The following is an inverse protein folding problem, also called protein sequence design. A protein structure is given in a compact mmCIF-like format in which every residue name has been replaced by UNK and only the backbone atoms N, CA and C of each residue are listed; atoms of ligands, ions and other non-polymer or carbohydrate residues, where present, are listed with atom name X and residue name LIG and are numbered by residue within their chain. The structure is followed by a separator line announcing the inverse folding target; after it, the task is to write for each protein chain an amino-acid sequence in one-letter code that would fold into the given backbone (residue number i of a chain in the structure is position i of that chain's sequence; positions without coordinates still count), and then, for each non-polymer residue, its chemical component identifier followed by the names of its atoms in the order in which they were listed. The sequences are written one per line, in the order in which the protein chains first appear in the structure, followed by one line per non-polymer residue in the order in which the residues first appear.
data_IF_475242423343
#
_entry.id   IF_475242423343
#
_cell.length_a   1.000
_cell.length_b   1.000
_cell.length_c   1.000
_cell.angle_alpha   90.00
_cell.angle_beta   90.00
_cell.angle_gamma   90.00
#
_symmetry.space_group_name_H-M   'P 1'
#
loop_
_entity.id
_entity.type
_entity.pdbx_description
1 polymer ?
#
# COMPACT_ATOMS: atom_id res chain seq x y z
N UNK A 1 -6.85 8.51 -7.00
CA UNK A 1 -6.74 9.99 -6.35
C UNK A 1 -5.57 9.60 -5.48
N UNK A 2 -4.65 10.77 -4.83
CA UNK A 2 -3.55 10.49 -3.69
C UNK A 2 -4.55 10.86 -2.10
N UNK A 3 -3.73 9.92 -1.39
CA UNK A 3 -4.45 10.25 0.13
C UNK A 3 -4.76 11.51 0.31
N UNK A 4 -3.46 12.14 0.24
CA UNK A 4 -2.32 13.25 0.76
C UNK A 4 -3.86 14.56 -0.12
N UNK A 5 -4.45 14.40 -1.42
CA UNK A 5 -5.09 15.21 -1.97
C UNK A 5 -6.78 14.65 -1.72
N UNK A 6 -7.34 13.50 -1.10
CA UNK A 6 -8.45 13.05 -0.64
C UNK A 6 -8.62 13.82 0.79
N UNK A 7 -7.27 13.61 1.54
CA UNK A 7 -7.23 14.62 3.15
C UNK A 7 -7.53 15.85 2.74
N UNK A 8 -7.32 16.62 1.59
CA UNK A 8 -7.22 18.14 1.86
C UNK A 8 -8.94 18.95 1.58
N UNK A 9 -8.98 17.74 0.45
CA UNK A 9 -10.57 17.51 -0.32
C UNK A 9 -11.56 17.78 0.93
N UNK A 10 -11.32 16.68 1.58
CA UNK A 10 -12.25 16.49 2.86
C UNK A 10 -12.28 17.12 3.90
N UNK A 11 -11.01 17.60 4.40
CA UNK A 11 -10.52 18.75 5.08
C UNK A 11 -10.04 19.99 4.70
N UNK A 12 -10.59 20.83 3.99
CA UNK A 12 -9.63 21.86 3.98
C UNK A 12 -9.90 22.63 4.73
N UNK A 13 -10.00 23.00 6.01
CA UNK A 13 -10.08 23.78 7.24
C UNK A 13 -9.10 23.15 8.44
N UNK A 14 -8.42 21.92 7.85
CA UNK A 14 -7.49 21.53 8.44
C UNK A 14 -6.45 21.76 8.79
N UNK A 15 -5.31 22.62 10.16
CA UNK A 15 -4.06 22.60 10.22
C UNK A 15 -3.32 21.28 10.57
N UNK A 16 -3.93 20.65 10.92
CA UNK A 16 -3.23 19.59 11.67
C UNK A 16 -4.06 18.34 11.69
N UNK A 17 -3.61 17.07 10.85
CA UNK A 17 -3.78 16.09 11.13
C UNK A 17 -2.93 14.71 11.85
N UNK A 18 -3.77 14.13 12.44
CA UNK A 18 -3.16 12.81 12.84
C UNK A 18 -3.35 11.36 12.12
N UNK A 19 -2.11 11.56 11.97
CA UNK A 19 -2.24 9.76 11.32
C UNK A 19 -2.30 8.50 12.21
N UNK A 20 -3.45 7.43 12.97
CA UNK A 20 -3.73 6.59 13.49
C UNK A 20 -3.34 5.54 12.79
N UNK A 21 -2.65 4.61 13.13
CA UNK A 21 -2.38 2.73 12.87
C UNK A 21 -2.91 2.41 14.56
N UNK A 22 -4.23 2.04 14.49
CA UNK A 22 -4.74 1.08 15.29
C UNK A 22 -4.55 -0.71 14.82
N UNK A 23 -4.24 -1.32 15.29
CA UNK A 23 -4.17 -2.93 15.40
C UNK A 23 -5.34 -3.41 16.33
N UNK A 24 -6.64 -3.94 15.88
CA UNK A 24 -7.44 -4.28 16.39
C UNK A 24 -6.90 -5.69 17.27
N UNK A 25 -7.52 -5.60 18.68
CA UNK A 25 -7.73 -7.02 19.50
C UNK A 25 -8.81 -8.02 19.07
N UNK A 26 -8.45 -9.02 19.76
CA UNK A 26 -9.76 -9.58 19.46
C UNK A 26 -10.83 -9.92 19.85
N UNK A 27 -11.63 -8.84 21.00
CA UNK A 27 -12.63 -8.41 20.85
C UNK A 27 -12.98 -7.43 20.31
N UNK A 28 -11.86 -6.56 19.71
CA UNK A 28 -12.21 -5.31 19.01
C UNK A 28 -12.82 -5.81 17.47
N UNK A 29 -12.21 -6.91 17.06
CA UNK A 29 -12.39 -7.50 15.78
C UNK A 29 -13.99 -9.00 15.82
N UNK A 30 -14.14 -9.26 16.69
CA UNK A 30 -14.94 -9.70 17.09
C UNK A 30 -16.15 -8.97 16.78
N UNK A 31 -16.17 -7.69 17.72
CA UNK A 31 -17.12 -6.84 17.53
C UNK A 31 -17.57 -6.27 16.31
N UNK A 32 -16.34 -5.80 15.62
CA UNK A 32 -16.81 -4.76 14.15
C UNK A 32 -16.97 -6.16 13.45
N UNK A 33 -16.92 -7.60 12.85
CA UNK A 33 -17.47 -8.67 12.75
C UNK A 33 -18.94 -9.08 12.80
N UNK A 34 -18.87 -8.68 13.71
CA UNK A 34 -20.65 -8.65 14.93
C UNK A 34 -21.57 -7.20 14.41
N UNK A 35 -21.46 -5.91 13.88
CA UNK A 35 -21.35 -5.00 13.80
C UNK A 35 -21.52 -4.95 12.08
N UNK A 36 -20.77 -5.65 11.65
CA UNK A 36 -20.75 -5.59 10.03
C UNK A 36 -21.51 -6.66 9.22
N UNK A 37 -22.26 -8.00 9.84
CA UNK A 37 -22.47 -9.21 9.92
C UNK A 37 -21.53 -10.01 9.00
N UNK A 38 -20.24 -9.81 8.70
CA UNK A 38 -18.71 -10.20 7.99
C UNK A 38 -17.80 -10.61 9.00
N UNK A 39 -17.05 -11.69 8.66
CA UNK A 39 -15.78 -11.67 9.00
C UNK A 39 -14.54 -10.55 7.85
N UNK A 40 -13.89 -10.10 8.67
CA UNK A 40 -13.19 -8.84 8.59
C UNK A 40 -11.82 -9.49 7.64
N UNK A 41 -10.86 -9.25 6.92
CA UNK A 41 -9.44 -10.11 6.70
C UNK A 41 -8.54 -9.50 7.47
N UNK A 42 -9.03 -7.93 7.46
CA UNK A 42 -7.83 -7.01 8.20
C UNK A 42 -7.44 -7.38 9.94
N UNK A 43 -6.35 -7.02 9.82
CA UNK A 43 -5.90 -7.17 11.39
C UNK A 43 -5.83 -5.62 12.19
N UNK A 44 -6.26 -4.71 11.51
CA UNK A 44 -5.93 -3.03 11.70
C UNK A 44 -6.17 -2.59 10.98
N UNK A 45 -6.43 -1.24 11.06
CA UNK A 45 -7.17 0.23 9.89
C UNK A 45 -6.13 1.37 10.45
N UNK A 46 -6.36 1.86 9.58
CA UNK A 46 -5.56 3.21 9.10
C UNK A 46 -6.21 4.35 8.63
N UNK A 47 -5.99 5.36 9.80
CA UNK A 47 -7.23 6.29 9.94
C UNK A 47 -6.40 7.85 10.01
N UNK A 48 -7.06 8.90 9.35
CA UNK A 48 -6.38 10.35 10.26
C UNK A 48 -7.42 10.94 10.95
N UNK A 49 -7.43 11.75 11.78
CA UNK A 49 -7.93 12.90 12.79
C UNK A 49 -7.51 13.85 12.07
N UNK A 50 -8.63 14.62 11.51
CA UNK A 50 -8.39 16.25 11.29
C UNK A 50 -8.66 17.19 12.32
N UNK A 51 -7.71 18.48 12.04
CA UNK A 51 -7.90 19.66 13.42
C UNK A 51 -7.67 20.99 12.74
N UNK A 52 -8.86 21.52 13.17
CA UNK A 52 -8.91 23.14 12.38
C UNK A 52 -7.38 23.87 12.74
N UNK A 53 -7.19 25.20 13.04
CA UNK A 53 -6.35 25.90 13.80
C UNK A 53 -6.25 26.65 14.94
N UNK A 54 -7.63 26.53 15.65
CA UNK A 54 -7.77 26.55 17.02
C UNK A 54 -7.98 25.10 18.07
N UNK A 55 -7.17 24.01 17.14
CA UNK A 55 -7.70 22.35 17.65
C UNK A 55 -8.90 21.62 17.93
N UNK A 56 -10.33 22.71 17.12
CA UNK A 56 -11.33 21.75 17.12
C UNK A 56 -11.06 20.36 16.32
N UNK A 57 -12.02 20.14 15.95
CA UNK A 57 -12.47 18.48 15.94
C UNK A 57 -12.86 18.64 14.67
N UNK A 58 -12.28 18.57 12.98
CA UNK A 58 -13.40 18.36 11.92
C UNK A 58 -13.79 17.10 11.32
N UNK A 59 -12.93 16.29 11.90
CA UNK A 59 -13.79 14.80 11.49
C UNK A 59 -12.51 13.35 11.43
N UNK A 60 -12.80 12.40 10.83
CA UNK A 60 -12.13 10.97 10.74
C UNK A 60 -12.27 10.84 9.17
N UNK A 61 -11.04 10.24 8.71
CA UNK A 61 -11.36 9.68 7.43
C UNK A 61 -10.34 8.36 7.60
N UNK A 62 -10.96 7.18 6.76
CA UNK A 62 -10.31 5.67 7.16
C UNK A 62 -10.07 5.62 5.65
N UNK A 63 -8.66 4.94 5.64
CA UNK A 63 -8.34 3.91 4.30
C UNK A 63 -8.91 2.50 4.66
N UNK A 64 -10.01 1.95 3.80
CA UNK A 64 -10.31 0.76 3.95
C UNK A 64 -10.35 0.09 2.73
N UNK A 65 -10.07 -1.49 2.23
CA UNK A 65 -9.95 -1.90 1.42
C UNK A 65 -11.24 -2.70 1.24
N UNK A 66 -11.74 -3.11 0.06
CA UNK A 66 -12.91 -3.86 -0.31
C UNK A 66 -13.01 -4.54 -1.74
N UNK A 67 -13.05 -5.72 -2.18
CA UNK A 67 -12.69 -6.49 -3.42
C UNK A 67 -14.43 -6.18 -3.96
N UNK A 68 -13.80 -5.73 -5.31
CA UNK A 68 -14.98 -6.02 -6.32
C UNK A 68 -15.46 -7.24 -7.06
N UNK A 69 -15.44 -7.70 -8.35
CA UNK A 69 -15.85 -9.02 -8.64
C UNK A 69 -14.56 -10.25 -8.60
N UNK A 70 -13.07 -9.86 -8.19
CA UNK A 70 -11.93 -10.57 -8.04
C UNK A 70 -10.48 -9.92 -7.29
N UNK A 71 -10.56 -8.24 -7.29
CA UNK A 71 -9.29 -7.79 -7.12
C UNK A 71 -9.88 -6.88 -5.65
N UNK A 72 -8.90 -6.52 -4.80
CA UNK A 72 -9.11 -5.63 -3.26
C UNK A 72 -8.92 -3.95 -4.03
N UNK A 73 -9.54 -2.99 -3.90
CA UNK A 73 -9.73 -2.11 -4.38
C UNK A 73 -9.48 -0.75 -3.11
N UNK A 74 -9.03 0.34 -3.07
CA UNK A 74 -8.88 1.11 -1.77
C UNK A 74 -9.60 2.98 -1.66
N UNK A 75 -10.39 2.74 -0.99
CA UNK A 75 -11.44 3.46 -0.44
C UNK A 75 -10.73 4.61 1.10
N UNK A 76 -11.18 5.77 0.53
CA UNK A 76 -11.23 6.93 1.72
C UNK A 76 -12.47 6.79 1.98
N UNK A 77 -13.22 6.78 3.13
CA UNK A 77 -14.62 7.45 3.51
C UNK A 77 -14.07 8.23 4.61
N UNK A 78 -14.85 9.90 4.57
CA UNK A 78 -14.02 10.89 5.49
C UNK A 78 -15.85 10.95 6.38
N UNK A 79 -15.45 10.89 7.42
CA UNK A 79 -16.92 11.67 8.02
C UNK A 79 -16.48 12.60 8.81
N UNK A 80 -17.62 13.39 9.11
CA UNK A 80 -17.36 14.71 9.68
C UNK A 80 -17.24 14.83 11.34
N UNK A 81 -17.28 15.70 11.86
CA UNK A 81 -17.39 15.74 13.81
C UNK A 81 -18.61 15.09 13.97
N UNK A 82 -19.71 14.49 13.45
CA UNK A 82 -20.98 14.40 13.71
C UNK A 82 -20.75 12.90 13.24
N UNK A 83 -20.07 12.47 13.00
CA UNK A 83 -19.89 10.78 12.06
C UNK A 83 -20.86 10.43 10.82
N UNK A 84 -21.37 11.21 10.37
CA UNK A 84 -21.78 11.88 9.34
C UNK A 84 -20.68 11.88 8.23
N UNK A 85 -20.81 10.50 7.27
CA UNK A 85 -20.26 10.65 5.79
C UNK A 85 -20.30 12.05 4.99
N UNK A 86 -19.23 13.00 4.84
CA UNK A 86 -18.98 14.03 3.77
C UNK A 86 -18.39 13.77 2.62
N UNK A 87 -17.82 13.05 2.87
CA UNK A 87 -16.65 12.43 1.22
C UNK A 87 -16.45 10.78 1.22
N UNK A 88 -16.33 10.52 0.25
CA UNK A 88 -15.78 8.83 -0.23
C UNK A 88 -14.84 9.37 -1.92
N UNK A 89 -13.56 8.91 -1.37
CA UNK A 89 -12.80 9.11 -2.54
C UNK A 89 -12.07 7.67 -2.78
N UNK A 90 -12.57 7.15 -4.12
CA UNK A 90 -11.99 5.83 -4.81
C UNK A 90 -10.13 6.23 -4.69
N UNK A 91 -9.91 5.82 -4.24
CA UNK A 91 -8.14 6.13 -4.07
C UNK A 91 -7.37 5.58 -5.59
N UNK A 92 -8.04 3.52 -5.60
CA UNK A 92 -7.40 3.13 -6.88
C UNK A 92 -8.56 2.00 -6.88
N UNK A 93 -8.82 2.03 -8.07
CA UNK A 93 -9.43 0.91 -8.56
C UNK A 93 -8.88 -0.14 -9.57
N UNK A 94 -8.97 -1.32 -10.14
CA UNK A 94 -7.96 -2.45 -10.86
C UNK A 94 -8.63 -3.27 -11.25
N UNK A 95 -10.36 -3.23 -11.99
CA UNK A 95 -10.32 -4.06 -12.51
C UNK A 95 -11.41 -3.25 -13.46
N UNK A 96 -11.60 -4.20 -15.29
CA UNK A 96 -11.44 -3.75 -16.44
C UNK A 96 -13.15 -2.97 -16.53
N UNK A 97 -13.92 -3.55 -15.33
CA UNK A 97 -15.03 -3.21 -15.02
C UNK A 97 -15.80 -2.84 -13.42
N UNK A 98 -16.80 -2.36 -13.53
CA UNK A 98 -17.04 -0.98 -11.88
C UNK A 98 -16.21 -0.16 -11.90
N UNK A 99 -15.76 0.29 -12.69
CA UNK A 99 -14.80 1.61 -12.51
C UNK A 99 -15.34 2.86 -12.12
N UNK A 100 -16.96 2.67 -12.84
CA UNK A 100 -17.92 3.69 -12.76
C UNK A 100 -18.47 3.95 -11.35
N UNK A 101 -18.15 3.01 -10.12
CA UNK A 101 -17.97 3.33 -8.91
C UNK A 101 -17.02 4.58 -8.69
N UNK A 102 -16.16 5.35 -9.53
CA UNK A 102 -14.88 6.39 -9.26
C UNK A 102 -15.58 8.08 -9.48
N UNK A 103 -17.08 7.89 -10.35
CA UNK A 103 -17.50 8.91 -10.93
C UNK A 103 -18.28 9.82 -9.71
N UNK A 104 -17.65 10.77 -9.44
CA UNK A 104 -18.26 11.65 -8.36
C UNK A 104 -19.55 11.58 -8.01
N UNK A 105 -20.57 12.32 -8.95
CA UNK A 105 -22.18 11.98 -9.12
C UNK A 105 -22.83 10.45 -8.49
N UNK A 106 -21.53 9.70 -8.26
CA UNK A 106 -21.84 8.57 -7.76
C UNK A 106 -21.37 8.27 -6.28
N UNK A 107 -20.07 9.15 -5.91
CA UNK A 107 -19.72 9.04 -4.52
C UNK A 107 -20.68 9.89 -3.88
N UNK A 108 -20.98 11.14 -4.30
CA UNK A 108 -21.85 12.29 -3.40
C UNK A 108 -22.61 11.38 -2.88
N UNK A 109 -23.48 10.14 -3.49
CA UNK A 109 -25.19 9.78 -2.67
C UNK A 109 -24.44 8.97 -1.60
N UNK A 110 -23.66 8.88 -0.79
CA UNK A 110 -22.96 8.51 0.32
C UNK A 110 -23.11 9.37 1.42
N UNK A 111 -23.26 10.96 1.10
CA UNK A 111 -22.87 11.67 1.99
C UNK A 111 -24.00 12.27 2.60
N UNK A 112 -24.07 12.97 3.88
CA UNK A 112 -24.77 12.52 5.09
C UNK A 112 -25.63 11.22 5.42
N UNK A 113 -24.96 10.17 5.34
CA UNK A 113 -25.01 8.78 6.00
C UNK A 113 -24.29 8.46 7.33
N UNK A 114 -25.15 8.32 8.33
CA UNK A 114 -24.57 8.44 9.53
C UNK A 114 -25.33 6.57 10.16
N UNK A 115 -24.65 6.13 11.22
CA UNK A 115 -24.76 5.15 12.27
C UNK A 115 -26.86 5.22 12.37
N UNK A 116 -27.17 6.33 12.16
CA UNK A 116 -28.73 6.42 12.83
C UNK A 116 -29.60 5.94 11.38
N UNK A 117 -29.26 6.49 10.19
CA UNK A 117 -29.68 6.18 8.45
C UNK A 117 -29.17 5.24 7.90
N UNK A 118 -28.14 4.46 8.21
CA UNK A 118 -27.48 3.69 7.31
C UNK A 118 -28.19 2.97 6.61
N UNK A 119 -28.84 1.85 7.45
CA UNK A 119 -30.01 0.87 6.42
C UNK A 119 -31.03 1.69 5.50
N UNK A 120 -31.54 2.85 6.00
CA UNK A 120 -32.35 3.23 4.73
C UNK A 120 -31.37 3.85 3.73
N UNK A 121 -30.60 4.64 3.77
CA UNK A 121 -29.85 5.32 3.36
C UNK A 121 -29.36 4.67 1.71
N UNK A 122 -28.38 3.28 2.54
CA UNK A 122 -27.91 2.40 1.65
C UNK A 122 -28.49 1.39 0.88
N UNK A 123 -30.27 1.34 0.72
CA UNK A 123 -31.31 0.70 0.11
C UNK A 123 -31.70 1.80 -0.96
N UNK A 124 -31.29 3.01 -0.48
CA UNK A 124 -31.94 4.39 -1.83
C UNK A 124 -30.75 5.08 -2.57
N UNK A 125 -29.22 4.19 -2.71
CA UNK A 125 -28.25 4.40 -3.29
C UNK A 125 -28.35 3.54 -4.32
N UNK A 126 -28.73 3.87 -5.87
CA UNK A 126 -28.37 2.87 -7.12
C UNK A 126 -27.51 2.19 -7.36
N UNK A 127 -27.64 0.87 -7.52
CA UNK A 127 -26.72 0.19 -7.88
C UNK A 127 -26.28 0.25 -9.69
N UNK A 128 -25.23 0.35 -9.98
CA UNK A 128 -24.65 1.04 -11.11
C UNK A 128 -24.92 -0.43 -12.28
N UNK A 129 -25.39 0.12 -13.40
CA UNK A 129 -25.64 -1.46 -14.16
C UNK A 129 -24.39 -1.73 -14.68
N UNK A 130 -23.69 -3.07 -14.42
CA UNK A 130 -22.23 -3.97 -14.61
C UNK A 130 -21.35 -3.70 -13.79
N UNK A 131 -21.57 -3.01 -12.87
CA UNK A 131 -20.54 -2.05 -11.59
C UNK A 131 -21.87 -2.67 -9.95
N UNK A 132 -22.25 -3.76 -10.11
CA UNK A 132 -22.96 -4.30 -9.13
C UNK A 132 -21.88 -4.57 -7.57
N UNK A 133 -21.11 -5.51 -7.91
CA UNK A 133 -20.26 -6.06 -6.67
C UNK A 133 -19.67 -5.18 -6.29
N UNK A 134 -18.93 -3.93 -7.48
CA UNK A 134 -17.87 -2.61 -6.66
C UNK A 134 -19.00 -1.87 -6.38
N UNK A 135 -20.43 -1.68 -6.76
CA UNK A 135 -21.26 -0.40 -5.78
C UNK A 135 -21.45 -1.23 -4.40
N UNK A 136 -21.33 -2.67 -4.67
CA UNK A 136 -21.76 -2.98 -2.91
C UNK A 136 -20.56 -3.03 -2.53
N UNK A 137 -19.13 -2.73 -2.84
CA UNK A 137 -17.79 -2.43 -2.39
C UNK A 137 -17.80 -1.24 -1.68
N UNK A 138 -18.72 -0.13 -2.53
CA UNK A 138 -18.03 1.01 -1.97
C UNK A 138 -19.44 1.02 -0.52
N UNK A 139 -20.66 0.77 -0.77
CA UNK A 139 -21.32 -0.04 0.72
C UNK A 139 -20.54 -0.11 1.86
N UNK A 140 -20.16 -1.15 1.58
CA UNK A 140 -19.07 -2.15 2.42
C UNK A 140 -18.69 -1.47 2.94
N UNK A 141 -17.81 -0.29 2.34
CA UNK A 141 -16.47 0.53 3.20
C UNK A 141 -17.37 1.11 3.62
N UNK A 142 -18.19 1.90 3.50
CA UNK A 142 -18.63 3.21 4.08
C UNK A 142 -19.19 2.25 5.67
N UNK A 143 -19.92 1.12 5.60
CA UNK A 143 -20.41 0.28 6.87
C UNK A 143 -19.14 0.44 7.63
N UNK A 144 -18.27 0.04 7.01
CA UNK A 144 -16.59 -0.01 7.88
C UNK A 144 -16.00 1.13 8.63
N UNK A 145 -16.34 2.32 7.94
CA UNK A 145 -15.84 3.52 8.31
C UNK A 145 -16.43 3.96 9.45
N UNK A 146 -17.90 3.93 9.53
CA UNK A 146 -18.84 4.22 10.46
C UNK A 146 -18.84 3.52 11.74
N UNK A 147 -18.56 1.94 11.49
CA UNK A 147 -18.13 1.30 12.48
C UNK A 147 -16.92 1.34 13.08
N UNK A 148 -16.01 1.79 12.55
CA UNK A 148 -14.50 1.80 13.23
C UNK A 148 -14.64 3.29 14.16
N UNK A 149 -15.38 4.16 13.39
CA UNK A 149 -15.98 5.35 13.95
C UNK A 149 -16.66 5.53 15.14
N UNK A 150 -17.65 4.46 15.02
CA UNK A 150 -18.08 4.16 16.46
C UNK A 150 -17.07 3.32 17.51
N UNK A 151 -16.30 2.33 17.01
CA UNK A 151 -15.60 1.76 18.17
C UNK A 151 -14.50 2.79 19.14
N UNK A 152 -14.62 3.84 17.68
CA UNK A 152 -13.18 5.06 18.47
C UNK A 152 -13.69 6.14 19.68
N UNK A 153 -15.29 6.06 19.23
CA UNK A 153 -16.05 6.90 19.62
C UNK A 153 -16.61 6.46 21.21
N UNK A 154 -16.11 4.76 21.34
CA UNK A 154 -16.15 4.41 22.56
C UNK A 154 -14.92 4.07 23.51
N UNK A 155 -13.42 4.31 22.29
CA UNK A 155 -12.42 4.06 23.17
C UNK A 155 -11.83 2.77 23.43
N UNK A 156 -12.87 1.64 22.69
CA UNK A 156 -12.38 0.62 22.59
C UNK A 156 -14.22 -0.04 22.64
N UNK A 157 -14.15 -1.58 22.85
CA UNK A 157 -15.37 -2.05 22.43
C UNK A 157 -16.73 -2.04 23.71
N UNK A 158 -17.46 -1.06 22.92
CA UNK A 158 -18.53 -0.79 23.84
C UNK A 158 -19.00 -1.76 24.64
N UNK A 159 -19.30 -1.59 26.03
CA UNK A 159 -20.27 -2.27 26.79
C UNK A 159 -21.57 -1.42 26.70
N UNK A 160 -22.64 -2.33 26.48
CA UNK A 160 -24.34 -1.99 26.66
C UNK A 160 -24.65 -1.21 27.73
N UNK A 161 -25.10 -0.02 28.10
CA UNK A 161 -25.26 0.96 28.94
C UNK A 161 -24.00 2.32 29.27
N UNK A 162 -23.39 2.20 28.75
CA UNK A 162 -22.14 3.26 29.28
C UNK A 162 -22.50 4.53 28.49
N UNK A 163 -22.66 5.39 28.65
CA UNK A 163 -23.07 6.51 28.20
C UNK A 163 -21.70 7.59 27.24
N UNK A 164 -21.38 8.08 26.32
CA UNK A 164 -20.64 8.22 25.58
C UNK A 164 -19.55 8.95 26.24
N UNK A 165 -18.57 8.58 26.83
CA UNK A 165 -17.14 8.81 26.89
C UNK A 165 -16.18 9.70 25.96
N UNK A 166 -16.22 10.92 25.61
CA UNK A 166 -16.25 11.51 24.02
C UNK A 166 -14.52 11.44 23.81
N UNK A 167 -14.50 11.99 22.86
CA UNK A 167 -13.31 12.32 21.92
C UNK A 167 -12.30 12.99 22.66
N UNK A 168 -12.71 13.40 23.83
CA UNK A 168 -11.56 14.32 24.75
C UNK A 168 -10.83 13.14 25.40
N UNK A 169 -11.78 12.31 26.08
CA UNK A 169 -10.77 11.13 26.36
C UNK A 169 -9.63 10.72 25.38
N UNK A 170 -10.31 10.61 24.49
CA UNK A 170 -9.48 10.32 23.16
C UNK A 170 -7.66 10.86 23.06
N UNK A 171 -8.85 12.33 23.03
CA UNK A 171 -7.30 13.21 22.89
C UNK A 171 -6.41 13.17 24.51
N UNK A 172 -6.62 12.94 25.23
CA UNK A 172 -5.94 12.89 26.71
C UNK A 172 -4.82 11.77 26.35
N UNK A 173 -5.87 10.38 26.29
CA UNK A 173 -4.81 9.22 26.12
C UNK A 173 -3.82 9.30 24.70
N UNK A 174 -4.11 10.18 23.62
CA UNK A 174 -2.95 10.63 22.36
C UNK A 174 -2.21 11.56 23.46
N UNK A 175 -2.47 12.63 23.77
CA UNK A 175 -1.86 13.23 24.40
C UNK A 175 -0.53 12.65 25.31
N UNK A 176 -0.60 11.87 25.88
CA UNK A 176 -0.14 11.48 26.38
C UNK A 176 0.65 10.32 25.68
N UNK A 177 0.47 9.50 24.61
CA UNK A 177 1.17 8.27 23.47
C UNK A 177 1.95 9.45 22.50
N UNK A 178 3.02 10.41 22.91
CA UNK A 178 3.49 11.20 22.58
C UNK A 178 4.35 11.34 21.23
N UNK A 179 4.30 11.28 20.22
CA UNK A 179 4.96 10.51 19.15
C UNK A 179 4.55 10.71 17.83
N UNK A 180 5.55 12.11 16.89
CA UNK A 180 4.90 11.89 15.34
C UNK A 180 3.79 12.68 14.95
N UNK A 181 3.40 13.89 15.81
CA UNK A 181 2.95 14.97 15.47
C UNK A 181 3.22 15.30 13.64
N UNK A 182 2.60 15.48 13.00
CA UNK A 182 2.44 15.73 11.68
C UNK A 182 2.08 16.82 11.15
N UNK A 183 2.12 17.96 11.18
CA UNK A 183 1.71 19.58 10.53
C UNK A 183 1.37 19.38 9.26
N UNK A 184 0.76 19.85 8.47
CA UNK A 184 0.52 19.56 7.46
C UNK A 184 0.46 21.28 6.67
N UNK A 185 1.50 21.07 5.66
CA UNK A 185 2.29 22.42 5.70
C UNK A 185 1.10 23.22 4.64
N UNK A 186 1.43 24.42 5.14
CA UNK A 186 0.35 25.44 4.62
C UNK A 186 0.74 25.22 2.67
N UNK A 187 -0.98 25.97 1.56
CA UNK A 187 -0.75 25.98 0.37
C UNK A 187 0.63 26.99 -0.18
N UNK A 188 1.38 26.89 -0.95
CA UNK A 188 2.25 27.55 -1.39
C UNK A 188 1.79 28.81 -2.26
N UNK A 189 1.95 30.26 -1.83
CA UNK A 189 1.29 31.29 -2.61
C UNK A 189 2.03 31.12 -4.11
N UNK A 190 1.35 31.98 -4.73
CA UNK A 190 1.96 32.22 -6.42
C UNK A 190 3.40 33.08 -6.16
N UNK A 191 5.15 32.77 -6.47
CA UNK A 191 5.76 32.88 -6.92
C UNK A 191 6.23 34.56 -6.65
N UNK A 192 6.82 35.36 -6.17
CA UNK A 192 7.83 36.62 -6.84
C UNK A 192 9.18 35.92 -5.45
N UNK A 193 10.64 36.49 -5.90
CA UNK A 193 11.89 36.32 -5.62
C UNK A 193 12.74 37.61 -5.45
N UNK A 194 13.21 37.85 -4.16
CA UNK A 194 14.24 38.27 -3.76
C UNK A 194 15.30 37.73 -2.66
N UNK A 195 16.55 38.02 -2.68
CA UNK A 195 17.28 37.91 -1.87
C UNK A 195 18.09 36.81 -0.65
N UNK A 196 19.41 36.10 -0.54
CA UNK A 196 19.37 35.36 0.77
C UNK A 196 20.29 36.75 1.64
N UNK A 197 20.57 36.33 3.50
CA UNK A 197 21.55 36.39 4.06
C UNK A 197 20.84 36.28 5.77
N UNK A 198 21.09 36.03 6.96
CA UNK A 198 22.26 35.82 7.31
C UNK A 198 22.22 34.65 8.82
N UNK A 199 23.16 34.33 9.69
CA UNK A 199 22.92 33.35 10.95
C UNK A 199 22.70 34.00 12.38
N UNK A 200 22.42 33.41 13.28
CA UNK A 200 22.55 33.58 14.54
C UNK A 200 21.26 34.57 15.34
N UNK A 201 21.16 33.65 16.83
CA UNK A 201 22.14 32.62 17.68
C UNK A 201 20.96 32.50 19.00
N UNK A 202 20.87 31.89 19.90
CA UNK A 202 20.45 31.52 21.47
C UNK A 202 19.74 31.84 22.00
N UNK A 203 19.00 32.18 23.19
CA UNK A 203 19.35 31.15 24.32
C UNK A 203 18.11 31.08 25.19
N UNK A 204 17.52 30.65 26.17
CA UNK A 204 17.92 29.46 27.35
C UNK A 204 16.72 29.25 27.98
N UNK A 205 16.73 28.20 29.10
CA UNK A 205 15.50 27.69 29.98
C UNK A 205 15.75 26.47 30.24
N UNK A 206 15.49 26.06 31.37
CA UNK A 206 16.05 24.60 32.11
C UNK A 206 15.16 24.24 33.35
N UNK A 207 15.09 22.98 33.03
CA UNK A 207 14.83 22.69 35.13
C UNK A 207 15.09 21.09 34.72
N UNK A 208 15.06 20.15 35.82
CA UNK A 208 15.81 19.07 35.87
C UNK A 208 15.14 18.41 37.15
N UNK A 209 15.25 16.85 37.56
CA UNK A 209 15.93 15.82 36.35
C UNK A 209 14.95 14.61 36.82
N UNK A 210 14.87 13.67 35.77
CA UNK A 210 14.66 12.32 35.99
C UNK A 210 15.51 11.23 35.43
N UNK A 211 15.42 10.04 35.84
CA UNK A 211 16.56 8.67 35.50
C UNK A 211 17.11 8.84 34.12
N UNK A 212 17.96 8.20 33.81
CA UNK A 212 18.60 8.30 32.48
C UNK A 212 17.81 7.20 31.75
N UNK A 213 16.86 7.09 30.66
CA UNK A 213 16.81 6.36 29.40
C UNK A 213 17.19 6.96 28.37
N UNK A 214 18.18 5.92 27.63
CA UNK A 214 19.14 6.09 26.71
C UNK A 214 17.98 7.01 25.52
N UNK A 215 18.41 8.39 24.69
CA UNK A 215 17.48 8.88 24.28
C UNK A 215 17.18 8.16 23.14
N UNK A 216 16.03 7.63 22.31
CA UNK A 216 15.92 6.74 21.30
C UNK A 216 15.84 7.73 19.77
N UNK A 217 17.39 6.84 19.37
CA UNK A 217 17.10 8.01 18.23
C UNK A 217 16.20 8.19 16.88
N UNK A 218 16.38 9.32 16.53
CA UNK A 218 15.23 9.81 15.77
C UNK A 218 14.55 8.88 14.60
N UNK A 219 13.67 8.52 14.55
CA UNK A 219 13.18 7.58 13.60
C UNK A 219 12.39 8.36 13.05
N UNK A 220 12.87 8.25 11.33
CA UNK A 220 12.00 8.71 10.51
C UNK A 220 11.55 7.45 9.58
N UNK A 221 10.31 8.06 8.57
CA UNK A 221 9.82 6.59 7.94
C UNK A 221 8.84 7.09 6.29
N UNK A 222 9.40 6.54 5.45
CA UNK A 222 8.52 6.93 4.04
C UNK A 222 7.63 5.97 3.28
N UNK A 223 7.04 6.04 2.98
CA UNK A 223 5.87 5.17 1.96
C UNK A 223 5.10 5.34 1.02
N UNK A 224 5.27 5.29 0.21
CA UNK A 224 4.81 5.57 -1.47
C UNK A 224 4.37 4.09 -2.08
N UNK A 225 3.26 4.46 -3.29
CA UNK A 225 2.26 3.73 -3.97
C UNK A 225 3.90 3.50 -5.14
N UNK A 226 3.72 1.86 -5.37
CA UNK A 226 4.52 1.30 -6.33
C UNK A 226 4.02 -0.20 -6.94
N UNK A 227 4.34 -0.20 -8.01
CA UNK A 227 4.30 -1.49 -8.49
C UNK A 227 2.91 -2.51 -8.01
N UNK A 228 1.80 -1.31 -8.10
CA UNK A 228 0.56 -1.76 -7.43
C UNK A 228 0.81 -2.16 -5.91
N UNK A 229 1.42 -1.79 -5.32
CA UNK A 229 1.45 -1.79 -3.84
C UNK A 229 1.72 -0.85 -3.41
N UNK A 230 2.09 -1.01 -1.77
CA UNK A 230 2.91 -0.13 -1.30
C UNK A 230 4.60 -0.21 -0.86
N UNK A 231 5.43 0.64 -1.29
CA UNK A 231 6.83 0.64 -1.00
C UNK A 231 6.99 1.34 0.63
N UNK A 232 7.72 0.64 1.35
CA UNK A 232 7.72 1.43 2.83
C UNK A 232 9.55 1.50 2.87
N UNK A 233 10.40 2.62 3.87
CA UNK A 233 10.82 2.23 4.35
C UNK A 233 11.34 2.86 5.88
N UNK A 234 11.89 2.46 6.67
CA UNK A 234 12.20 3.14 8.25
C UNK A 234 13.27 2.79 8.62
N UNK A 235 14.08 4.31 8.89
CA UNK A 235 15.16 4.96 9.48
C UNK A 235 15.77 4.93 10.87
N UNK A 236 16.93 4.32 11.18
CA UNK A 236 17.42 5.20 12.03
C UNK A 236 18.20 6.15 12.20
N UNK A 237 17.53 7.39 11.89
CA UNK A 237 17.47 8.76 11.64
C UNK A 237 17.00 9.54 11.15
N UNK A 238 17.40 10.94 10.71
CA UNK A 238 16.35 11.81 10.23
C UNK A 238 16.54 11.47 8.70
N UNK A 239 15.36 11.99 7.92
CA UNK A 239 15.33 11.94 6.46
C UNK A 239 15.30 13.42 5.95
N UNK A 240 16.99 13.58 5.48
CA UNK A 240 16.69 14.26 4.49
C UNK A 240 15.79 14.68 3.40
N UNK A 241 15.52 15.60 3.43
CA UNK A 241 14.39 16.48 2.24
C UNK A 241 15.11 15.89 0.69
N UNK A 242 16.33 16.21 0.21
CA UNK A 242 16.57 15.70 -0.76
C UNK A 242 17.09 14.44 -0.90
N UNK A 243 17.32 13.47 0.40
CA UNK A 243 17.69 12.34 -0.01
C UNK A 243 15.85 11.57 0.15
N UNK A 244 15.37 11.97 0.12
CA UNK A 244 13.68 11.51 0.12
C UNK A 244 13.35 11.82 -1.35
N UNK A 245 13.20 13.29 -1.72
CA UNK A 245 13.30 12.96 -3.08
C UNK A 245 14.09 12.10 -4.00
N UNK A 246 15.10 11.99 -3.96
CA UNK A 246 16.03 10.80 -4.57
C UNK A 246 15.54 9.25 -4.57
N UNK A 247 14.95 9.45 -3.26
CA UNK A 247 14.14 7.72 -3.20
C UNK A 247 13.30 7.64 -3.83
N UNK A 248 12.16 8.99 -3.26
CA UNK A 248 10.79 9.16 -4.45
C UNK A 248 11.29 8.64 -5.85
N UNK A 249 12.44 9.62 -6.53
CA UNK A 249 12.45 9.74 -7.81
C UNK A 249 13.04 8.44 -8.61
N UNK A 250 13.84 7.74 -7.86
CA UNK A 250 14.71 6.35 -8.28
C UNK A 250 13.07 5.23 -8.27
N UNK A 251 12.28 5.06 -7.35
CA UNK A 251 11.41 4.59 -7.36
C UNK A 251 10.21 4.86 -8.43
N UNK A 252 9.66 6.26 -8.49
CA UNK A 252 9.38 6.90 -9.87
C UNK A 252 9.73 6.51 -10.95
N UNK A 253 11.24 6.27 -11.22
CA UNK A 253 11.78 5.70 -12.23
C UNK A 253 11.42 4.23 -13.08
N UNK A 254 11.42 3.59 -11.83
CA UNK A 254 11.17 2.16 -11.22
C UNK A 254 9.39 1.67 -11.76
N UNK A 255 8.49 2.69 -11.25
CA UNK A 255 6.90 2.26 -11.74
C UNK A 255 7.00 2.78 -13.53
N UNK A 256 7.63 3.62 -13.76
CA UNK A 256 7.74 4.45 -15.22
C UNK A 256 8.20 2.87 -16.00
N UNK A 257 9.04 2.74 -15.88
CA UNK A 257 9.48 1.31 -16.75
C UNK A 257 8.98 0.00 -16.49
N UNK A 258 8.87 0.11 -15.41
CA UNK A 258 8.24 -1.56 -15.27
C UNK A 258 6.87 -2.14 -14.88
N UNK A 259 6.23 -1.13 -14.50
CA UNK A 259 4.51 -1.01 -13.95
C UNK A 259 3.72 -1.66 -15.54
N UNK A 260 3.20 -2.85 -15.30
CA UNK A 260 2.14 -2.88 -16.38
C UNK A 260 1.25 -1.72 -16.86
N UNK A 261 0.28 -1.47 -15.47
CA UNK A 261 0.05 -0.02 -15.96
C UNK A 261 0.11 0.83 -16.44
N UNK A 262 1.67 1.34 -17.09
CA UNK A 262 1.74 2.06 -17.79
C UNK A 262 2.06 1.75 -19.00
N UNK A 263 1.18 1.88 -19.93
CA UNK A 263 1.33 1.51 -21.03
C UNK A 263 2.81 1.77 -22.39
N UNK A 264 3.60 2.64 -21.80
CA UNK A 264 4.88 3.19 -22.10
C UNK A 264 6.12 2.25 -21.52
N UNK A 265 5.98 1.73 -20.58
CA UNK A 265 6.78 0.53 -19.70
C UNK A 265 7.32 -0.55 -20.62
N UNK A 266 8.23 -0.58 -20.14
CA UNK A 266 8.59 -2.33 -21.09
C UNK A 266 8.01 -3.29 -21.09
N UNK A 267 7.84 -4.28 -19.99
CA UNK A 267 7.17 -5.41 -20.07
C UNK A 267 5.53 -4.79 -20.97
N UNK A 268 5.01 -3.45 -20.81
CA UNK A 268 3.70 -3.47 -21.95
C UNK A 268 3.89 -3.19 -23.36
N UNK A 269 4.87 -2.68 -23.11
CA UNK A 269 5.71 -2.39 -24.84
C UNK A 269 6.13 -3.76 -25.83
N UNK A 270 6.81 -4.64 -24.54
CA UNK A 270 6.69 -6.10 -24.88
C UNK A 270 6.01 -6.75 -25.66
N UNK A 271 5.16 -6.99 -24.79
CA UNK A 271 3.83 -7.83 -24.54
C UNK A 271 2.78 -7.01 -25.74
N UNK A 272 2.93 -6.31 -26.43
CA UNK A 272 2.42 -5.62 -28.04
C UNK A 272 3.12 -5.84 -29.00
N UNK A 273 4.86 -6.00 -28.86
CA UNK A 273 5.56 -6.53 -30.00
C UNK A 273 5.24 -7.15 -31.16
N UNK A 274 5.09 -7.13 -32.50
CA UNK A 274 4.71 -8.27 -33.31
C UNK A 274 6.29 -9.54 -32.77
N UNK A 275 6.30 -10.89 -32.92
CA UNK A 275 7.24 -11.99 -32.93
C UNK A 275 8.55 -10.78 -34.28
N UNK A 276 9.15 -11.06 -33.75
CA UNK A 276 10.58 -10.51 -34.34
C UNK A 276 10.67 -9.21 -33.76
N UNK A 277 10.05 -8.49 -33.02
CA UNK A 277 10.12 -7.59 -32.78
C UNK A 277 11.15 -7.00 -31.72
N UNK A 278 12.17 -6.11 -31.26
CA UNK A 278 13.27 -5.71 -30.05
C UNK A 278 12.77 -4.08 -29.73
N UNK A 279 13.11 -4.50 -28.06
CA UNK A 279 13.21 -2.93 -26.94
C UNK A 279 14.90 -2.98 -26.48
N UNK A 280 14.99 -1.76 -26.16
CA UNK A 280 16.74 -1.42 -25.64
C UNK A 280 16.09 -1.74 -24.22
N UNK A 281 17.33 -2.19 -23.76
CA UNK A 281 17.57 -2.48 -22.31
C UNK A 281 18.41 -1.57 -21.32
N UNK A 282 18.20 -1.33 -20.48
CA UNK A 282 19.73 -0.40 -19.30
C UNK A 282 20.62 -2.04 -19.61
N UNK A 283 21.95 -1.80 -19.06
CA UNK A 283 22.73 -3.65 -18.12
C UNK A 283 22.11 -3.82 -17.08
N UNK A 284 21.15 -2.67 -16.13
CA UNK A 284 20.43 -3.11 -14.89
C UNK A 284 19.37 -4.17 -15.34
N UNK A 285 18.80 -3.88 -16.47
CA UNK A 285 17.69 -4.74 -16.73
C UNK A 285 17.99 -5.89 -17.38
N UNK A 286 18.84 -5.97 -18.19
CA UNK A 286 19.56 -6.81 -18.66
C UNK A 286 19.87 -8.26 -17.84
N UNK A 287 20.75 -7.88 -16.69
CA UNK A 287 20.85 -8.72 -15.35
C UNK A 287 20.07 -9.31 -14.76
N UNK A 288 18.87 -8.50 -14.62
CA UNK A 288 17.42 -8.86 -14.13
C UNK A 288 16.59 -9.94 -14.91
N UNK A 289 16.52 -9.96 -16.30
CA UNK A 289 15.96 -10.58 -16.95
C UNK A 289 16.72 -12.05 -16.89
N UNK A 290 18.02 -12.06 -17.07
CA UNK A 290 19.11 -13.08 -17.22
C UNK A 290 18.86 -13.53 -16.17
N UNK A 291 18.51 -12.81 -14.53
CA UNK A 291 18.32 -13.76 -13.19
C UNK A 291 17.20 -14.39 -13.32
N UNK A 292 15.89 -13.75 -13.36
CA UNK A 292 14.70 -14.20 -13.92
C UNK A 292 14.80 -15.65 -14.24
N UNK A 293 15.10 -15.67 -15.76
CA UNK A 293 15.85 -17.07 -16.76
C UNK A 293 16.47 -17.98 -16.22
N UNK A 294 17.43 -17.80 -15.26
CA UNK A 294 18.24 -18.49 -14.08
C UNK A 294 17.26 -19.04 -13.19
N UNK A 295 16.67 -18.53 -12.58
CA UNK A 295 15.44 -18.88 -11.88
C UNK A 295 14.67 -19.65 -11.92
N UNK A 296 14.02 -19.52 -13.37
CA UNK A 296 13.04 -20.39 -14.12
C UNK A 296 13.98 -21.93 -14.57
N UNK A 297 14.95 -21.94 -15.05
CA UNK A 297 15.97 -23.06 -14.85
C UNK A 297 15.99 -23.90 -13.84
N UNK A 298 16.58 -23.17 -12.89
CA UNK A 298 16.88 -23.46 -11.59
C UNK A 298 14.98 -24.14 -10.34
N UNK A 299 14.24 -23.76 -10.79
CA UNK A 299 13.05 -23.65 -9.79
C UNK A 299 12.39 -25.09 -11.35
N UNK A 300 12.88 -25.34 -11.86
CA UNK A 300 11.89 -26.09 -12.65
C UNK A 300 10.90 -25.70 -14.14
N UNK A 301 10.88 -24.26 -13.88
CA UNK A 301 10.04 -23.64 -14.35
C UNK A 301 8.49 -23.12 -13.69
N UNK A 302 9.01 -23.78 -11.89
CA UNK A 302 7.88 -23.32 -11.08
C UNK A 302 7.83 -21.94 -11.18
N UNK A 303 8.92 -21.31 -11.22
CA UNK A 303 8.92 -19.73 -11.48
C UNK A 303 9.05 -19.48 -12.57
N UNK A 304 8.85 -18.45 -13.38
CA UNK A 304 8.97 -17.65 -14.89
C UNK A 304 8.21 -16.53 -15.01
N UNK A 305 8.96 -15.69 -15.70
CA UNK A 305 9.27 -14.39 -15.56
C UNK A 305 7.67 -14.06 -17.32
N UNK A 306 7.34 -15.07 -17.65
CA UNK A 306 6.56 -15.34 -18.41
C UNK A 306 5.52 -15.57 -18.05
N UNK A 307 3.97 -14.99 -17.85
CA UNK A 307 2.45 -15.55 -17.91
C UNK A 307 2.21 -16.63 -18.44
N UNK A 308 1.78 -17.86 -17.52
CA UNK A 308 1.51 -18.91 -17.98
C UNK A 308 2.44 -20.09 -18.96
N UNK A 309 3.49 -19.93 -18.49
CA UNK A 309 4.60 -20.68 -19.99
C UNK A 309 5.40 -20.70 -18.98
N UNK A 310 6.13 -21.94 -19.03
CA UNK A 310 7.87 -22.50 -17.77
C UNK A 310 8.92 -21.96 -19.06
N UNK A 311 8.72 -22.01 -20.32
CA UNK A 311 9.79 -22.03 -21.49
C UNK A 311 9.34 -20.60 -21.96
N UNK A 312 9.91 -19.28 -21.25
CA UNK A 312 10.51 -18.14 -21.31
C UNK A 312 11.22 -17.95 -22.45
N UNK A 313 12.40 -18.61 -23.39
CA UNK A 313 13.03 -18.99 -24.14
C UNK A 313 12.42 -18.81 -25.46
N UNK A 314 11.06 -19.54 -25.40
CA UNK A 314 10.12 -19.92 -26.65
C UNK A 314 9.61 -18.35 -26.53
N UNK A 315 9.57 -17.16 -25.88
CA UNK A 315 8.89 -16.11 -26.04
C UNK A 315 9.61 -14.83 -25.50
N UNK A 316 10.72 -14.87 -25.18
CA UNK A 316 11.70 -13.86 -25.00
C UNK A 316 13.12 -14.54 -24.94
N UNK A 317 13.98 -13.79 -26.14
CA UNK A 317 15.21 -13.47 -26.01
C UNK A 317 16.03 -12.73 -25.83
N UNK A 318 17.43 -12.50 -25.06
CA UNK A 318 18.13 -11.53 -24.39
C UNK A 318 19.56 -12.03 -25.38
N UNK A 319 19.98 -10.23 -25.76
CA UNK A 319 21.02 -10.19 -26.93
C UNK A 319 21.76 -8.70 -25.61
N UNK A 320 22.88 -8.44 -26.62
CA UNK A 320 23.87 -6.91 -25.24
C UNK A 320 22.90 -5.64 -25.83
N UNK A 321 22.23 -4.95 -24.40
CA UNK A 321 21.42 -4.12 -24.61
C UNK A 321 19.99 -4.57 -25.10
N UNK A 322 19.84 -5.72 -25.54
CA UNK A 322 18.10 -6.00 -26.09
C UNK A 322 17.57 -6.88 -25.79
N UNK A 323 16.13 -6.60 -25.74
CA UNK A 323 15.29 -7.68 -25.42
C UNK A 323 14.24 -8.16 -27.01
N UNK A 324 14.46 -9.12 -27.05
CA UNK A 324 13.83 -9.84 -28.59
C UNK A 324 12.30 -10.32 -28.15
N UNK A 325 11.30 -10.22 -29.13
CA UNK A 325 10.03 -11.13 -29.07
C UNK A 325 10.34 -12.86 -29.60
N UNK A 326 10.35 -13.35 -29.40
CA UNK A 326 10.57 -14.91 -30.24
C UNK A 326 9.36 -15.35 -30.70
N UNK A 327 8.23 -15.35 -29.65
CA UNK A 327 7.03 -15.92 -29.85
C UNK A 327 5.63 -15.25 -28.86
N UNK A 328 4.65 -16.28 -28.91
CA UNK A 328 3.34 -15.46 -28.48
C UNK A 328 3.80 -15.57 -26.68
N UNK A 329 3.11 -14.87 -25.75
CA UNK A 329 3.60 -14.95 -24.24
C UNK A 329 3.10 -13.59 -23.93
N UNK A 330 2.98 -13.41 -22.60
CA UNK A 330 3.38 -12.15 -21.62
C UNK A 330 4.46 -12.51 -20.96
N UNK A 331 5.20 -10.90 -21.00
CA UNK A 331 6.06 -10.76 -19.86
C UNK A 331 5.68 -9.85 -18.46
N UNK A 332 5.32 -11.18 -17.46
CA UNK A 332 4.82 -10.66 -16.04
C UNK A 332 5.87 -9.87 -15.27
N UNK A 333 6.18 -8.88 -14.88
CA UNK A 333 6.94 -8.40 -13.49
C UNK A 333 6.48 -8.70 -12.48
N UNK A 334 5.12 -8.67 -11.87
CA UNK A 334 4.70 -9.28 -10.65
C UNK A 334 5.55 -10.07 -9.72
N UNK A 335 6.03 -10.80 -10.02
CA UNK A 335 7.04 -11.99 -9.46
C UNK A 335 8.41 -11.73 -8.91
N UNK A 336 8.97 -10.84 -9.36
CA UNK A 336 10.75 -10.36 -9.21
C UNK A 336 11.04 -9.10 -9.57
N UNK A 337 10.28 -7.91 -9.39
CA UNK A 337 10.66 -6.64 -9.88
C UNK A 337 10.37 -5.90 -9.01
N UNK A 338 9.58 -6.39 -7.97
CA UNK A 338 9.88 -5.81 -6.71
C UNK A 338 10.83 -6.18 -5.49
N UNK A 339 11.59 -7.39 -5.55
CA UNK A 339 12.56 -7.81 -4.81
C UNK A 339 13.72 -6.84 -5.76
N UNK A 340 13.80 -7.14 -6.73
CA UNK A 340 14.64 -5.70 -7.41
C UNK A 340 14.85 -4.50 -7.37
N UNK A 341 13.71 -3.96 -7.18
CA UNK A 341 13.46 -2.30 -7.22
C UNK A 341 13.92 -2.32 -5.26
N UNK A 342 13.64 -3.55 -4.43
CA UNK A 342 13.92 -3.26 -2.94
C UNK A 342 15.70 -3.02 -2.82
N UNK A 343 15.91 -4.45 -3.63
CA UNK A 343 17.37 -4.03 -3.41
C UNK A 343 18.26 -2.50 -4.25
N UNK A 344 17.39 -1.98 -5.10
CA UNK A 344 18.08 -0.85 -6.23
C UNK A 344 18.00 0.14 -4.73
N UNK A 345 16.78 0.03 -4.23
CA UNK A 345 16.46 1.69 -3.62
C UNK A 345 17.52 0.89 -1.62
N UNK A 346 17.73 -0.06 -1.59
CA UNK A 346 18.98 -0.22 -0.67
C UNK A 346 20.16 0.54 -0.73
N UNK A 347 20.80 0.60 -1.77
CA UNK A 347 21.84 0.88 -2.63
C UNK A 347 21.77 1.93 -2.29
N UNK A 348 20.56 2.44 -3.19
CA UNK A 348 20.36 4.30 -3.30
C UNK A 348 19.94 4.90 -1.96
N UNK A 349 19.89 4.18 -0.89
CA UNK A 349 19.39 4.68 0.43
C UNK A 349 21.20 4.72 1.15
N UNK A 350 21.77 3.92 0.86
CA UNK A 350 23.33 3.58 1.22
C UNK A 350 23.98 4.82 0.83
N UNK A 351 23.98 5.06 -0.59
CA UNK A 351 24.73 5.96 -1.06
C UNK A 351 24.54 7.77 -0.61
N UNK A 352 23.06 7.83 -0.16
CA UNK A 352 22.69 8.64 0.84
C UNK A 352 22.98 9.05 2.07
N UNK A 353 23.55 7.82 2.59
CA UNK A 353 24.20 8.06 3.90
C UNK A 353 23.03 7.77 4.85
N UNK A 354 21.76 6.61 4.27
CA UNK A 354 20.92 6.26 5.05
C UNK A 354 20.71 4.85 6.04
N UNK A 355 20.59 5.27 7.50
CA UNK A 355 20.78 3.90 8.53
C UNK A 355 19.11 3.37 7.94
N UNK A 356 19.39 2.59 7.26
CA UNK A 356 17.95 1.89 6.97
C UNK A 356 18.25 0.46 8.13
N UNK A 357 16.96 0.68 8.15
CA UNK A 357 16.52 -0.52 9.61
C UNK A 357 15.65 -1.48 8.56
N UNK A 358 14.81 -1.33 7.97
CA UNK A 358 13.54 -2.00 7.21
C UNK A 358 13.37 -0.99 5.95
N UNK A 359 13.20 -2.09 5.39
CA UNK A 359 12.51 -1.20 3.53
C UNK A 359 12.13 -2.62 2.85
N UNK A 360 10.97 -2.16 1.72
CA UNK A 360 10.22 -3.24 1.02
C UNK A 360 9.00 -2.96 0.46
N UNK A 361 8.68 -3.74 0.34
CA UNK A 361 6.93 -4.10 -0.35
C UNK A 361 6.27 -4.89 0.82
N UNK A 362 4.80 -5.31 0.93
CA UNK A 362 4.11 -6.26 1.45
C UNK A 362 4.52 -7.82 1.55
N UNK A 363 4.86 -8.06 -0.04
CA UNK A 363 5.57 -8.95 -0.37
C UNK A 363 6.59 -9.58 0.02
N UNK A 364 7.70 -8.87 0.27
CA UNK A 364 9.31 -8.78 -0.09
C UNK A 364 9.86 -7.62 0.43
N UNK A 365 10.81 -7.96 1.62
CA UNK A 365 11.47 -6.72 2.22
C UNK A 365 13.01 -6.78 3.09
N UNK A 366 13.56 -6.09 2.82
CA UNK A 366 15.27 -6.30 3.75
C UNK A 366 15.03 -5.33 5.21
N UNK A 367 15.67 -6.61 6.36
CA UNK A 367 15.41 -5.97 7.60
C UNK A 367 16.78 -6.54 8.09
N UNK A 368 17.67 -5.20 8.61
CA UNK A 368 18.86 -4.90 9.22
C UNK A 368 19.11 -5.98 10.12
N UNK A 369 20.21 -6.70 9.98
CA UNK A 369 20.35 -8.07 11.15
C UNK A 369 19.74 -9.46 10.73
N UNK A 370 18.59 -9.65 9.88
CA UNK A 370 18.40 -10.33 8.90
C UNK A 370 18.30 -10.75 7.84
N UNK A 371 18.17 -9.73 6.82
CA UNK A 371 18.68 -9.49 5.82
C UNK A 371 17.46 -9.88 4.75
N UNK A 372 17.26 -10.22 3.73
CA UNK A 372 16.24 -10.31 2.78
C UNK A 372 15.13 -11.69 3.07
N UNK A 373 13.81 -10.46 2.94
CA UNK A 373 12.71 -12.04 3.63
C UNK A 373 11.66 -12.00 2.17
N UNK A 374 10.93 -12.94 2.08
CA UNK A 374 9.77 -12.88 0.70
C UNK A 374 8.74 -13.75 1.17
N UNK A 375 7.60 -13.43 1.08
CA UNK A 375 6.33 -14.36 1.25
C UNK A 375 5.60 -14.72 0.28
N UNK A 376 5.06 -15.73 0.04
CA UNK A 376 4.36 -16.13 -1.54
C UNK A 376 3.02 -16.82 -1.27
N UNK A 377 1.82 -16.51 -1.78
CA UNK A 377 0.47 -16.83 -1.55
C UNK A 377 0.09 -16.85 -0.29
N UNK A 378 -1.24 -16.84 0.20
CA UNK A 378 -1.59 -16.56 1.31
C UNK A 378 -2.80 -17.75 1.41
N UNK A 379 -3.03 -18.17 2.88
CA UNK A 379 -3.55 -18.98 3.54
C UNK A 379 -5.40 -18.49 3.21
N UNK A 380 -5.57 -17.73 2.58
CA UNK A 380 -7.07 -17.52 1.33
C UNK A 380 -6.89 -17.91 0.03
N UNK A 381 -7.73 -18.48 -0.45
CA UNK A 381 -8.30 -18.34 -1.62
C UNK A 381 -7.57 -17.15 -2.40
N UNK A 382 -6.93 -16.95 -3.51
CA UNK A 382 -5.98 -15.80 -3.68
C UNK A 382 -5.49 -16.43 -5.36
N UNK A 383 -6.32 -16.43 -6.65
CA UNK A 383 -5.80 -16.94 -7.59
C UNK A 383 -5.03 -16.17 -8.52
N UNK A 384 -3.66 -15.44 -7.76
CA UNK A 384 -3.09 -14.47 -8.28
C UNK A 384 -1.95 -15.44 -8.62
N UNK A 385 -1.14 -16.54 -8.03
CA UNK A 385 -0.26 -16.90 -8.17
C UNK A 385 -0.65 -18.78 -9.04
N UNK A 386 -0.28 -18.69 -10.65
CA UNK A 386 0.08 -19.92 -11.11
C UNK A 386 0.63 -20.63 -11.28
N UNK A 387 0.71 -21.75 -11.74
CA UNK A 387 1.42 -22.68 -11.92
C UNK A 387 2.17 -22.43 -13.46
N UNK A 388 3.28 -21.90 -13.92
CA UNK A 388 3.90 -21.87 -15.24
C UNK A 388 3.60 -23.25 -16.30
N UNK A 389 3.63 -24.31 -15.38
CA UNK A 389 3.33 -25.52 -16.93
C UNK A 389 2.12 -25.90 -16.76
N UNK A 390 0.70 -25.70 -15.73
CA UNK A 390 -0.44 -25.51 -16.24
C UNK A 390 -0.98 -23.98 -16.83
N UNK A 391 -0.49 -23.27 -16.36
CA UNK A 391 -1.50 -21.68 -16.18
C UNK A 391 -2.67 -22.11 -15.20
N UNK A 392 -2.44 -22.96 -14.18
CA UNK A 392 -3.92 -22.95 -13.83
C UNK A 392 -3.54 -22.17 -12.35
N UNK A 393 -4.73 -21.89 -11.92
CA UNK A 393 -4.50 -21.09 -10.37
C UNK A 393 -4.13 -22.09 -9.46
N UNK A 394 -3.25 -21.95 -8.15
CA UNK A 394 -2.68 -22.09 -7.33
C UNK A 394 -4.05 -22.50 -5.85
N UNK A 395 -4.88 -23.34 -5.93
CA UNK A 395 -5.43 -23.36 -4.90
C UNK A 395 -4.99 -23.25 -3.80
N UNK A 396 -5.19 -21.77 -3.04
CA UNK A 396 -4.83 -20.97 -2.15
C UNK A 396 -4.49 -21.93 -0.45
N UNK A 397 -3.24 -22.22 -0.04
CA UNK A 397 -2.27 -22.59 0.95
C UNK A 397 -1.82 -21.68 1.80
N UNK A 398 -0.81 -22.26 2.74
CA UNK A 398 -0.19 -22.13 3.99
C UNK A 398 1.25 -21.13 2.96
N UNK A 399 1.51 -19.74 3.60
CA UNK A 399 2.34 -19.12 2.71
C UNK A 399 3.79 -19.74 2.35
N UNK A 400 4.32 -19.69 1.64
CA UNK A 400 5.70 -19.47 1.43
C UNK A 400 6.90 -18.59 1.69
N UNK A 401 7.60 -18.68 2.93
CA UNK A 401 8.84 -17.77 3.16
C UNK A 401 9.95 -18.49 2.95
N UNK A 402 10.45 -17.18 2.08
CA UNK A 402 11.77 -17.69 1.85
C UNK A 402 12.94 -16.50 2.24
N UNK A 403 14.17 -16.90 2.93
CA UNK A 403 15.14 -15.58 3.24
C UNK A 403 16.45 -15.64 2.07
N UNK A 404 17.10 -15.11 1.80
CA UNK A 404 18.19 -14.53 0.91
C UNK A 404 19.06 -13.66 0.76
N UNK A 405 20.21 -13.35 0.29
CA UNK A 405 21.43 -12.08 0.61
C UNK A 405 20.39 -10.95 -0.19
N UNK A 406 19.35 -10.79 -1.44
CA UNK A 406 18.82 -9.56 -1.72
C UNK A 406 17.58 -10.19 -1.65
N UNK A 407 16.63 -9.28 -1.99
CA UNK A 407 15.44 -9.43 -1.89
C UNK A 407 14.00 -9.89 -3.09
N UNK A 408 15.23 -9.66 -4.61
CA UNK A 408 15.30 -10.09 -5.43
C UNK A 408 15.18 -12.29 -5.22
N UNK A 409 16.34 -12.28 -4.86
CA UNK A 409 16.88 -13.56 -4.71
C UNK A 409 15.61 -14.20 -3.78
N UNK A 410 15.10 -13.72 -2.75
CA UNK A 410 14.01 -13.97 -1.51
C UNK A 410 12.67 -14.62 -2.57
N UNK A 411 12.10 -12.86 -3.52
CA UNK A 411 10.76 -13.54 -3.73
C UNK A 411 10.41 -14.61 -5.09
N UNK A 412 11.82 -14.83 -5.69
CA UNK A 412 12.49 -15.87 -6.48
C UNK A 412 12.44 -16.84 -6.09
N UNK A 413 13.00 -17.60 -4.95
CA UNK A 413 12.76 -18.68 -4.33
C UNK A 413 11.77 -18.68 -3.70
N UNK A 414 10.33 -17.82 -2.94
CA UNK A 414 9.57 -17.44 -2.24
C UNK A 414 8.43 -17.93 -3.15
N UNK A 415 8.43 -17.45 -4.23
CA UNK A 415 7.33 -18.02 -5.40
C UNK A 415 7.53 -19.58 -5.85
N UNK A 416 8.68 -19.64 -6.45
CA UNK A 416 9.69 -21.22 -6.51
C UNK A 416 9.05 -22.20 -5.76
N UNK A 417 9.43 -21.88 -4.38
CA UNK A 417 8.93 -23.05 -3.08
C UNK A 417 7.52 -23.04 -3.28
N UNK A 418 6.44 -22.03 -3.29
CA UNK A 418 5.07 -22.44 -2.93
C UNK A 418 4.66 -23.00 -4.22
N UNK A 419 4.64 -22.67 -5.42
CA UNK A 419 4.58 -23.85 -7.15
C UNK A 419 5.04 -24.63 -6.76
N UNK A 420 6.05 -24.99 -6.36
CA UNK A 420 6.37 -26.21 -6.26
C UNK A 420 5.69 -27.57 -5.02
N UNK A 421 5.87 -26.54 -4.14
CA UNK A 421 4.82 -27.36 -3.04
C UNK A 421 3.61 -28.00 -3.27
N UNK A 422 2.68 -27.08 -4.13
CA UNK A 422 1.53 -27.31 -4.52
C UNK A 422 1.61 -28.49 -6.29
N UNK A 423 2.70 -28.36 -6.46
CA UNK A 423 2.94 -29.44 -7.39
C UNK A 423 3.17 -30.83 -6.88
N UNK A 424 3.58 -31.13 -5.61
CA UNK A 424 4.01 -32.48 -5.17
C UNK A 424 2.66 -32.68 -4.79
N UNK A 425 1.23 -32.03 -3.88
CA UNK A 425 0.01 -31.97 -4.00
C UNK A 425 -0.72 -32.44 -4.75
N UNK A 426 -0.39 -32.02 -6.05
CA UNK A 426 -1.05 -32.82 -7.34
C UNK A 426 -0.47 -33.75 -7.70
N UNK A 427 0.00 -35.05 -7.21
CA UNK A 427 0.60 -36.19 -7.15
C UNK A 427 0.39 -36.87 -6.42
N UNK A 428 -0.30 -36.78 -5.56
CA UNK A 428 -0.43 -38.10 -4.43
C UNK A 428 -1.79 -37.27 -3.87
#
# INVERSE_FOLDING_TARGET
MTRDQALRRAFPKARTVWEMRHVLDKKEKAWLQKQLGRRIPERGYLAWLAFDKKGGFLGMSVLTTEIGKTEPFFLMVSLDAKGRVHHVDVLEYREPRGAEVRRRSYLHRFEGISEKNLRQALRRIPVIPGATLSSHAVARAVQKALALHRLYRHGGTPIPGEKPGSLARLKQRFQRAKAKRRVLPPAPPPKKVPPPRKKASRASGAQAPAAPQAPAAPQASLSLPAMGDLFFVELDGPLPRSARRALASRLARLEARWSLRNAGSLPARFNRLPVGGSLFLSPEEGALLQTALRATRRSEGAFSPIRDSHLPERVLGLSPGRLCRLGPGELDPGAFVKGWATDLLLEEAQRLGLQVRALGFRSSLILRGLGALAVSGSARRGPHIRDPRSGTPIPGGPPALAQAPSALAAELRSTSAYVLRHRRRGRA
#
